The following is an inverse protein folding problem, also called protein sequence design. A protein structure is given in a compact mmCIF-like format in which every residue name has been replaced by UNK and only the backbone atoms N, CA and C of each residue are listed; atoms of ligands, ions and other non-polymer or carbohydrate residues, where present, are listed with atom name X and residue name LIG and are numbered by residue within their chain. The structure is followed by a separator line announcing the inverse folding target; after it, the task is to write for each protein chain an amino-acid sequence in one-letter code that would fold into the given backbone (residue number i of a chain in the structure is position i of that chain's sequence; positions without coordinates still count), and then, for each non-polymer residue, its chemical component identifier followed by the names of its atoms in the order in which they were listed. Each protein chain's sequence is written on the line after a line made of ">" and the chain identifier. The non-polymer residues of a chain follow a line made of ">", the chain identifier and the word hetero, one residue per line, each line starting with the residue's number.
data_IF_035945882128
#
_entry.id   IF_035945882128
#
_cell.length_a   1.000
_cell.length_b   1.000
_cell.length_c   1.000
_cell.angle_alpha   90.00
_cell.angle_beta   90.00
_cell.angle_gamma   90.00
#
_symmetry.space_group_name_H-M   'P 1'
#
loop_
_entity.id
_entity.type
_entity.pdbx_description
1 polymer ?
#
# COMPACT_ATOMS: atom_id res chain seq x y z
N UNK A 1 -35.42 5.74 3.55
CA UNK A 1 -34.52 5.85 2.40
C UNK A 1 -32.68 6.35 3.05
N UNK A 2 -31.66 5.19 3.33
CA UNK A 2 -30.82 5.60 4.61
C UNK A 2 -29.41 6.79 3.33
N UNK A 3 -28.92 7.22 4.43
CA UNK A 3 -27.52 8.13 4.14
C UNK A 3 -26.82 6.82 3.26
N UNK A 4 -26.03 5.74 4.11
CA UNK A 4 -25.33 4.45 3.03
C UNK A 4 -25.36 4.27 1.77
N UNK A 5 -26.77 4.70 1.32
CA UNK A 5 -26.89 4.72 -0.05
C UNK A 5 -26.23 5.29 -1.16
N UNK A 6 -25.94 6.39 -0.45
CA UNK A 6 -25.49 7.85 -1.37
C UNK A 6 -23.91 7.81 -1.57
N UNK A 7 -23.23 6.84 -0.47
CA UNK A 7 -21.71 6.59 -0.61
C UNK A 7 -21.38 5.43 -1.59
N UNK A 8 -21.87 4.51 -1.61
CA UNK A 8 -21.56 3.39 -2.76
C UNK A 8 -21.57 3.62 -3.94
N UNK A 9 -22.05 5.33 -4.39
CA UNK A 9 -21.94 5.29 -6.04
C UNK A 9 -20.65 5.26 -6.48
N UNK A 10 -20.01 5.69 -6.29
CA UNK A 10 -18.63 5.93 -6.80
C UNK A 10 -18.08 4.83 -7.52
N UNK A 11 -18.29 3.75 -6.49
CA UNK A 11 -17.60 2.53 -6.67
C UNK A 11 -18.16 1.48 -7.53
N UNK A 12 -19.36 1.43 -7.85
CA UNK A 12 -19.98 0.72 -8.57
C UNK A 12 -19.90 0.56 -9.93
N UNK A 13 -19.23 1.92 -10.99
CA UNK A 13 -19.14 1.95 -12.30
C UNK A 13 -17.84 1.86 -13.03
N UNK A 14 -17.01 1.20 -12.38
CA UNK A 14 -15.44 1.29 -13.05
C UNK A 14 -15.74 -0.01 -13.36
N UNK A 15 -15.70 -1.28 -12.87
CA UNK A 15 -15.16 -2.84 -13.11
C UNK A 15 -15.60 -2.84 -14.03
N UNK A 16 -17.12 -2.63 -14.77
CA UNK A 16 -17.12 -3.37 -16.03
C UNK A 16 -17.05 -2.96 -17.70
N UNK A 17 -16.51 -1.91 -17.26
CA UNK A 17 -15.65 -1.41 -18.68
C UNK A 17 -14.55 -1.76 -19.35
N UNK A 18 -13.79 -2.30 -18.35
CA UNK A 18 -12.20 -2.58 -18.46
C UNK A 18 -11.69 -3.81 -18.38
N UNK A 19 -12.43 -4.66 -17.77
CA UNK A 19 -10.98 -6.25 -17.53
C UNK A 19 -9.97 -5.61 -16.68
N UNK A 20 -10.13 -5.26 -15.84
CA UNK A 20 -8.63 -5.21 -15.24
C UNK A 20 -8.97 -4.56 -13.68
N UNK A 21 -8.28 -4.55 -12.55
CA UNK A 21 -8.27 -4.04 -11.14
C UNK A 21 -9.06 -2.37 -11.09
N UNK A 22 -10.14 -2.46 -10.07
CA UNK A 22 -10.91 -1.17 -9.97
C UNK A 22 -9.93 -0.01 -9.41
N UNK A 23 -9.09 -0.47 -8.52
CA UNK A 23 -7.70 0.64 -8.11
C UNK A 23 -6.40 0.20 -8.67
N UNK A 24 -5.56 1.10 -9.08
CA UNK A 24 -4.04 0.51 -9.24
C UNK A 24 -4.07 -0.35 -10.39
N UNK A 25 -4.43 0.11 -11.57
CA UNK A 25 -4.50 -0.53 -12.64
C UNK A 25 -3.18 -1.06 -13.69
N UNK A 26 -2.57 -0.32 -13.38
CA UNK A 26 -1.23 -0.05 -13.28
C UNK A 26 0.05 0.20 -12.81
N UNK A 27 0.94 -0.82 -12.27
CA UNK A 27 2.33 -0.72 -11.55
C UNK A 27 3.41 -1.66 -11.64
N UNK A 28 4.37 -1.60 -10.62
CA UNK A 28 5.75 -2.15 -10.92
C UNK A 28 5.82 -3.32 -9.83
N UNK A 29 5.61 -4.53 -10.25
CA UNK A 29 5.82 -5.23 -8.64
C UNK A 29 7.23 -5.53 -8.56
N UNK A 30 7.82 -5.83 -7.29
CA UNK A 30 9.29 -5.82 -7.27
C UNK A 30 9.43 -6.76 -5.90
N UNK A 31 10.55 -7.42 -5.74
CA UNK A 31 10.93 -8.23 -4.77
C UNK A 31 12.20 -7.01 -4.25
N UNK A 32 12.29 -7.43 -2.53
CA UNK A 32 12.96 -6.71 -1.87
C UNK A 32 13.31 -7.08 -0.19
N UNK A 33 13.90 -6.60 0.45
CA UNK A 33 13.66 -6.66 1.89
C UNK A 33 13.58 -5.88 2.83
N UNK A 34 12.47 -5.81 4.08
CA UNK A 34 12.09 -5.03 5.16
C UNK A 34 13.05 -5.27 6.30
N UNK A 35 13.57 -4.42 6.67
CA UNK A 35 14.62 -4.59 7.58
C UNK A 35 14.09 -3.24 9.13
N UNK A 36 13.72 -4.12 10.16
CA UNK A 36 12.84 -3.64 11.50
C UNK A 36 14.28 -2.52 12.01
N UNK A 37 14.25 -1.38 12.38
CA UNK A 37 15.06 -0.37 12.99
C UNK A 37 14.68 0.51 14.26
N UNK A 38 13.56 -0.60 14.30
CA UNK A 38 12.40 0.03 16.01
C UNK A 38 13.15 -1.29 16.66
N UNK A 39 13.24 -1.10 17.98
CA UNK A 39 13.79 -2.07 19.17
C UNK A 39 12.26 -3.10 18.82
N UNK A 40 12.29 -4.48 19.11
CA UNK A 40 11.37 -5.67 18.50
C UNK A 40 10.43 -5.68 19.42
N UNK A 41 10.09 -4.73 21.15
CA UNK A 41 8.85 -4.73 20.86
C UNK A 41 8.33 -3.68 20.81
N UNK A 42 8.86 -3.19 19.95
CA UNK A 42 7.74 -1.31 20.47
C UNK A 42 7.09 -1.62 19.12
N UNK A 43 5.61 -1.38 19.28
CA UNK A 43 4.75 -0.53 17.96
C UNK A 43 4.23 -1.84 17.12
N UNK A 44 3.72 -1.65 15.87
CA UNK A 44 3.76 -2.50 14.94
C UNK A 44 4.49 -3.89 14.76
N UNK A 45 3.75 -5.18 14.40
CA UNK A 45 4.70 -6.26 14.30
C UNK A 45 5.29 -6.60 13.31
N UNK A 46 6.00 -5.49 12.51
CA UNK A 46 6.69 -5.72 11.22
C UNK A 46 8.26 -6.72 11.51
N UNK A 47 8.46 -7.69 10.88
CA UNK A 47 9.34 -8.04 11.19
C UNK A 47 10.56 -7.65 9.76
N UNK A 48 11.73 -8.00 10.37
CA UNK A 48 13.17 -7.83 8.84
C UNK A 48 12.74 -9.38 8.40
N UNK A 49 12.38 -9.11 6.88
CA UNK A 49 11.88 -10.44 6.18
C UNK A 49 12.27 -9.85 4.95
N UNK A 50 12.37 -10.90 3.92
CA UNK A 50 12.02 -10.48 2.30
C UNK A 50 10.29 -10.23 2.47
N UNK A 51 10.49 -9.11 0.85
CA UNK A 51 9.01 -8.72 0.71
C UNK A 51 8.53 -9.01 -0.76
N UNK A 52 7.64 -9.15 -0.97
CA UNK A 52 7.15 -8.26 -2.55
C UNK A 52 6.58 -7.57 -2.70
N UNK A 53 6.79 -6.14 -3.34
CA UNK A 53 5.62 -4.93 -3.10
C UNK A 53 5.47 -4.21 -4.31
N UNK A 54 4.27 -3.49 -4.51
CA UNK A 54 3.82 -3.41 -6.36
C UNK A 54 4.06 -1.14 -5.24
N UNK A 55 4.57 -0.75 -5.94
CA UNK A 55 4.30 0.53 -6.68
C UNK A 55 3.64 0.83 -7.67
N UNK A 56 2.45 1.86 -7.89
CA UNK A 56 1.34 1.95 -8.76
C UNK A 56 0.69 3.23 -9.08
N UNK A 57 0.14 3.51 -9.50
CA UNK A 57 -0.83 4.90 -10.15
C UNK A 57 -2.04 4.06 -9.75
N UNK A 58 -2.78 4.92 -8.72
CA UNK A 58 -4.12 4.52 -7.78
C UNK A 58 -5.19 4.74 -9.08
N UNK A 59 -5.23 5.55 -9.66
CA UNK A 59 -6.26 5.93 -10.98
C UNK A 59 -5.89 5.31 -11.97
N UNK A 60 -4.36 5.55 -12.56
CA UNK A 60 -4.41 4.59 -13.61
C UNK A 60 -4.08 5.59 -14.50
N UNK A 61 -3.75 7.19 -14.38
CA UNK A 61 -3.76 7.85 -15.39
C UNK A 61 -2.63 7.45 -16.41
N UNK A 62 -2.35 8.11 -17.93
CA UNK A 62 -1.62 7.74 -18.86
C UNK A 62 -0.32 8.12 -18.88
N UNK A 63 0.80 7.43 -18.43
CA UNK A 63 2.35 8.19 -18.67
C UNK A 63 2.93 8.40 -17.63
N UNK A 64 3.07 9.73 -17.84
CA UNK A 64 3.85 10.84 -16.72
C UNK A 64 2.86 11.45 -15.74
N UNK A 65 1.67 11.43 -16.55
CA UNK A 65 0.46 12.07 -16.10
C UNK A 65 0.76 12.39 -13.93
N UNK A 66 -0.17 13.07 -13.89
CA UNK A 66 -0.70 13.12 -12.08
C UNK A 66 -0.69 11.98 -11.54
N UNK A 67 -1.15 11.76 -10.52
CA UNK A 67 -1.96 10.60 -10.36
C UNK A 67 -2.00 10.62 -8.48
N UNK A 68 -2.49 9.59 -7.67
CA UNK A 68 -1.96 9.28 -6.39
C UNK A 68 -1.11 8.13 -6.74
N UNK A 69 0.34 8.04 -5.59
CA UNK A 69 0.75 6.91 -6.26
C UNK A 69 0.78 6.14 -4.93
N UNK A 70 0.46 4.66 -5.31
CA UNK A 70 0.59 3.82 -4.13
C UNK A 70 1.59 2.53 -3.76
N UNK A 71 1.41 2.08 -2.59
CA UNK A 71 2.90 1.39 -2.52
C UNK A 71 2.11 0.54 -1.69
N UNK A 72 1.93 -0.96 -2.27
CA UNK A 72 1.47 -2.31 -1.45
C UNK A 72 2.70 -3.09 -1.14
N UNK A 73 2.49 -3.89 0.36
CA UNK A 73 3.85 -4.31 1.00
C UNK A 73 3.32 -5.55 1.38
N UNK A 74 3.86 -6.82 0.74
CA UNK A 74 3.79 -8.18 1.34
C UNK A 74 4.64 -8.51 2.15
N UNK A 75 4.64 -8.29 3.54
CA UNK A 75 5.46 -8.69 4.24
C UNK A 75 5.53 -10.52 4.58
N UNK A 76 6.49 -11.37 4.23
CA UNK A 76 6.26 -12.68 5.01
C UNK A 76 6.09 -12.95 6.08
N UNK A 77 5.75 -14.12 6.86
CA UNK A 77 5.17 -14.02 7.92
C UNK A 77 6.49 -14.73 8.42
N UNK A 78 6.81 -14.66 10.03
CA UNK A 78 7.87 -15.12 10.77
C UNK A 78 7.85 -16.73 10.98
N UNK A 79 6.17 -17.15 11.25
CA UNK A 79 5.61 -18.41 11.20
C UNK A 79 5.24 -19.28 10.08
N UNK A 80 5.94 -20.67 9.63
CA UNK A 80 5.17 -21.11 8.63
C UNK A 80 3.77 -21.33 8.22
N UNK A 81 3.02 -21.39 9.44
CA UNK A 81 1.63 -21.69 9.24
C UNK A 81 0.78 -20.08 9.69
N UNK A 82 1.42 -18.95 9.47
CA UNK A 82 0.47 -17.67 9.69
C UNK A 82 0.43 -16.97 8.48
N UNK A 83 -0.61 -15.86 8.10
CA UNK A 83 -0.64 -15.52 7.02
C UNK A 83 0.50 -14.58 7.00
N UNK A 84 0.51 -14.09 5.73
CA UNK A 84 1.31 -12.71 5.66
C UNK A 84 1.13 -11.51 5.72
N UNK A 85 1.28 -10.50 5.86
CA UNK A 85 0.85 -8.88 5.97
C UNK A 85 0.74 -8.31 4.91
N UNK A 86 -0.30 -8.03 4.61
CA UNK A 86 -0.04 -6.71 3.44
C UNK A 86 -0.89 -5.55 4.09
N UNK A 87 0.26 -4.57 3.68
CA UNK A 87 0.30 -3.04 3.93
C UNK A 87 -0.20 -2.54 2.79
N UNK A 88 -1.12 -1.85 2.83
CA UNK A 88 -1.48 -0.48 1.29
C UNK A 88 -1.60 0.68 1.48
N UNK A 89 -0.67 1.50 1.60
CA UNK A 89 -0.24 2.87 1.39
C UNK A 89 -0.82 3.63 0.61
N UNK A 90 -1.16 4.97 0.05
CA UNK A 90 -1.02 5.98 -0.76
C UNK A 90 -0.81 7.18 -0.59
N UNK A 91 -0.25 7.83 -1.54
CA UNK A 91 -0.39 9.78 -1.57
C UNK A 91 -1.22 9.83 -0.85
N UNK A 92 -0.21 10.64 0.74
CA UNK A 92 -1.70 11.79 1.35
C UNK A 92 -0.64 12.57 1.98
N UNK A 93 -1.27 13.50 3.15
CA UNK A 93 -0.82 14.40 4.30
C UNK A 93 -0.42 13.29 5.00
N UNK A 94 0.67 13.40 5.81
CA UNK A 94 1.17 12.88 7.09
C UNK A 94 0.87 13.79 8.85
N UNK A 95 0.09 14.83 8.55
CA UNK A 95 -0.41 15.79 9.89
C UNK A 95 -1.51 14.68 10.67
N UNK A 96 -1.60 14.90 11.91
CA UNK A 96 -2.91 14.08 12.56
C UNK A 96 -3.63 13.70 11.74
N UNK A 97 -5.00 15.01 11.33
CA UNK A 97 -6.20 14.97 10.28
C UNK A 97 -5.31 14.30 9.30
N UNK A 98 -4.43 15.02 8.31
CA UNK A 98 -3.96 14.74 7.15
C UNK A 98 -4.00 13.26 6.78
N UNK A 99 -3.48 12.51 7.68
CA UNK A 99 -2.90 11.18 7.24
C UNK A 99 -4.72 10.36 6.89
N UNK A 100 -5.44 10.94 7.72
CA UNK A 100 -6.62 9.81 7.34
C UNK A 100 -7.22 10.26 6.03
N UNK A 101 -7.91 11.28 5.81
CA UNK A 101 -8.32 12.40 4.90
C UNK A 101 -7.78 12.93 3.61
N UNK A 102 -6.45 13.27 3.87
CA UNK A 102 -5.75 14.52 2.99
C UNK A 102 -5.04 13.52 2.08
N UNK A 103 -5.87 12.67 0.67
CA UNK A 103 -5.22 12.20 -0.68
C UNK A 103 -4.76 13.21 -0.82
N UNK A 104 -3.24 13.24 -1.94
CA UNK A 104 -2.30 14.36 -2.51
C UNK A 104 -2.04 13.67 -4.16
N UNK A 105 -2.49 14.38 -4.74
CA UNK A 105 -2.31 14.18 -5.99
C UNK A 105 -0.51 14.42 -6.29
N UNK A 106 0.36 13.57 -6.93
CA UNK A 106 1.53 14.50 -6.98
C UNK A 106 1.95 14.08 -8.71
N UNK A 107 2.91 14.63 -8.87
CA UNK A 107 3.76 14.79 -10.37
C UNK A 107 5.17 13.95 -10.17
N UNK A 108 5.53 13.54 -8.77
CA UNK A 108 6.50 12.90 -8.75
C UNK A 108 6.97 11.81 -7.65
N UNK A 109 7.89 10.69 -7.96
CA UNK A 109 8.13 9.26 -7.11
C UNK A 109 8.67 9.69 -6.30
N UNK A 110 9.84 11.02 -6.61
CA UNK A 110 11.03 11.65 -5.40
C UNK A 110 9.99 12.20 -3.90
N UNK A 111 10.41 12.12 -2.99
CA UNK A 111 10.07 12.36 -1.52
C UNK A 111 8.85 12.70 -1.28
N UNK A 112 7.88 11.42 -1.58
CA UNK A 112 6.38 11.09 -1.35
C UNK A 112 6.55 10.73 0.29
N UNK A 113 5.46 11.01 0.82
CA UNK A 113 4.89 10.76 1.44
C UNK A 113 3.24 10.06 1.80
N UNK A 114 3.30 8.57 1.85
CA UNK A 114 1.79 7.69 1.44
C UNK A 114 1.79 7.38 3.20
N UNK A 115 0.38 7.48 3.16
CA UNK A 115 -0.13 6.46 4.74
C UNK A 115 -0.97 5.58 4.34
N UNK A 116 -1.56 4.85 5.19
CA UNK A 116 -1.96 3.27 5.39
C UNK A 116 -3.40 4.32 5.14
N UNK A 117 -3.84 5.52 5.28
CA UNK A 117 -5.43 5.93 5.19
C UNK A 117 -6.44 5.63 6.60
N UNK A 118 -6.29 4.11 6.94
CA UNK A 118 -7.05 3.84 7.85
C UNK A 118 -6.06 3.32 9.22
N UNK A 119 -6.74 3.26 10.23
CA UNK A 119 -5.82 2.91 11.56
C UNK A 119 -6.15 1.24 11.64
N UNK A 120 -4.76 0.98 12.21
CA UNK A 120 -4.12 -0.46 12.59
C UNK A 120 -5.02 -0.51 13.83
N UNK A 121 -5.73 -1.81 14.89
CA UNK A 121 -5.63 -1.48 15.84
C UNK A 121 -4.39 -2.97 15.93
N UNK A 122 -4.01 -2.80 17.36
CA UNK A 122 -2.87 -3.58 17.66
C UNK A 122 -2.69 -3.63 19.03
N UNK A 123 -2.52 -4.58 20.11
CA UNK A 123 -2.08 -4.45 20.93
C UNK A 123 -2.78 -3.71 22.20
N UNK A 124 -4.18 -3.18 21.56
CA UNK A 124 -4.88 -1.90 22.07
C UNK A 124 -5.03 -0.45 22.04
N UNK A 125 -3.19 -0.38 21.07
CA UNK A 125 -3.44 1.09 20.61
C UNK A 125 -4.08 1.04 19.02
N UNK A 126 -4.31 2.03 18.58
CA UNK A 126 -4.67 2.74 17.42
C UNK A 126 -3.10 3.15 16.79
N UNK A 127 -2.89 2.45 15.33
CA UNK A 127 -1.84 2.75 14.92
C UNK A 127 -2.19 2.90 13.56
N UNK A 128 -0.40 3.93 13.58
CA UNK A 128 -0.78 4.49 11.16
C UNK A 128 0.49 4.33 10.80
N UNK A 129 0.68 3.90 9.96
CA UNK A 129 1.91 3.45 9.02
C UNK A 129 1.78 4.27 8.20
N UNK A 130 3.40 4.76 7.90
CA UNK A 130 3.85 6.04 7.00
C UNK A 130 4.87 5.24 6.13
N UNK A 131 5.20 5.85 4.45
CA UNK A 131 6.32 5.19 4.00
C UNK A 131 6.57 6.78 3.84
N UNK A 132 8.34 6.77 3.68
CA UNK A 132 8.82 8.54 2.99
C UNK A 132 9.90 7.46 1.84
N UNK A 133 9.54 8.09 0.74
CA UNK A 133 10.91 7.67 -0.59
C UNK A 133 11.96 8.31 0.33
N UNK A 134 13.09 7.51 -0.10
CA UNK A 134 14.29 8.14 0.19
C UNK A 134 15.34 8.22 -0.55
N UNK A 135 15.17 7.35 -1.55
CA UNK A 135 15.88 7.63 -2.61
C UNK A 135 15.15 8.22 -3.62
N UNK A 136 16.23 9.23 -4.85
CA UNK A 136 15.87 10.18 -5.51
C UNK A 136 15.31 8.98 -6.73
N UNK A 137 13.87 8.96 -7.30
CA UNK A 137 12.99 7.97 -8.19
C UNK A 137 12.81 9.34 -9.71
N UNK A 138 14.31 9.79 -10.34
CA UNK A 138 14.55 10.73 -10.96
C UNK A 138 13.95 10.45 -11.86
N UNK A 139 12.93 11.18 -13.06
CA UNK A 139 12.75 11.13 -14.77
C UNK A 139 11.69 11.64 -14.71
N UNK A 140 10.58 11.74 -15.75
CA UNK A 140 9.87 12.44 -16.17
C UNK A 140 8.47 11.78 -15.69
N UNK A 141 8.22 12.69 -14.54
CA UNK A 141 6.76 12.77 -14.12
C UNK A 141 6.48 11.60 -13.57
N UNK A 142 4.70 11.00 -13.32
CA UNK A 142 4.57 9.45 -13.01
C UNK A 142 5.17 8.22 -13.92
N UNK A 143 5.81 8.31 -14.81
CA UNK A 143 6.15 7.37 -15.24
C UNK A 143 6.44 6.10 -14.69
N UNK A 144 5.61 4.82 -15.34
CA UNK A 144 6.48 3.68 -14.11
C UNK A 144 7.37 2.93 -14.87
N UNK A 145 7.97 3.43 -15.80
CA UNK A 145 9.47 2.72 -16.37
C UNK A 145 10.79 3.89 -15.74
N UNK A 146 10.26 4.77 -15.16
CA UNK A 146 11.27 5.12 -14.24
C UNK A 146 11.50 4.55 -12.75
N UNK A 147 10.49 4.12 -12.30
CA UNK A 147 10.39 3.15 -11.46
C UNK A 147 10.96 2.26 -11.66
N UNK A 148 10.92 1.19 -12.74
CA UNK A 148 11.52 0.34 -12.98
C UNK A 148 13.06 0.44 -13.11
N UNK A 149 13.66 1.52 -13.83
CA UNK A 149 14.77 1.86 -13.84
C UNK A 149 15.70 2.07 -12.60
N UNK A 150 14.96 2.89 -11.60
CA UNK A 150 15.89 3.43 -10.46
C UNK A 150 15.52 1.82 -10.01
N UNK A 151 14.90 0.71 -9.76
CA UNK A 151 14.94 -0.42 -9.17
C UNK A 151 16.47 -1.06 -9.39
N UNK A 152 16.02 -1.01 -10.83
CA UNK A 152 17.56 -1.97 -12.15
C UNK A 152 18.67 -0.85 -11.79
N UNK A 153 18.40 0.36 -11.40
CA UNK A 153 19.83 1.14 -11.18
C UNK A 153 20.54 1.11 -9.74
N UNK A 154 19.74 1.15 -9.09
CA UNK A 154 20.47 0.81 -7.54
C UNK A 154 19.08 0.37 -6.34
N UNK A 155 17.95 0.48 -6.71
CA UNK A 155 16.77 0.32 -6.01
C UNK A 155 16.23 1.25 -5.33
N UNK A 156 15.02 1.45 -4.98
CA UNK A 156 14.37 2.36 -4.09
C UNK A 156 14.10 1.93 -2.31
N UNK A 157 14.80 3.05 -1.98
CA UNK A 157 14.60 2.79 -0.63
C UNK A 157 13.42 3.94 0.02
N UNK A 158 12.80 2.85 1.15
CA UNK A 158 11.48 3.84 1.94
C UNK A 158 11.57 3.77 3.24
N UNK A 159 11.61 5.02 4.14
CA UNK A 159 11.49 4.44 5.81
C UNK A 159 9.98 4.47 5.62
N UNK A 160 10.05 3.47 6.69
CA UNK A 160 8.74 3.29 7.07
C UNK A 160 8.73 3.28 8.61
N UNK A 161 7.06 4.36 8.75
CA UNK A 161 7.60 5.14 10.14
C UNK A 161 6.03 4.47 10.29
N UNK A 162 6.00 4.29 12.07
CA UNK A 162 4.62 4.64 12.91
C UNK A 162 4.22 5.50 13.76
N UNK A 163 3.18 5.47 14.06
CA UNK A 163 2.63 6.37 15.31
C UNK A 163 1.53 5.78 15.85
N UNK A 164 1.51 6.32 17.07
CA UNK A 164 0.30 5.79 18.18
C UNK A 164 -0.89 6.61 18.24
N UNK A 165 -1.78 6.57 18.11
CA UNK A 165 -2.72 7.08 18.08
C UNK A 165 -2.93 8.41 17.24
N UNK A 166 -2.82 10.07 18.01
CA UNK A 166 -1.78 11.01 17.97
C UNK A 166 -0.71 11.86 18.02
N UNK A 167 0.27 10.45 18.26
CA UNK A 167 1.55 10.70 18.03
C UNK A 167 2.21 11.18 17.27
N UNK A 168 3.74 11.67 17.00
CA UNK A 168 4.53 11.78 15.90
C UNK A 168 4.71 10.48 15.52
N UNK A 169 5.21 10.99 14.20
CA UNK A 169 6.01 8.95 14.04
C UNK A 169 7.41 9.30 14.17
N UNK A 170 7.40 7.98 14.19
CA UNK A 170 8.60 7.87 15.31
C UNK A 170 9.33 5.94 13.47
N UNK A 171 10.31 5.96 13.20
CA UNK A 171 10.66 5.40 12.39
C UNK A 171 10.30 3.61 13.15
N UNK A 172 10.09 2.62 12.23
CA UNK A 172 9.64 1.38 12.62
C UNK A 172 10.53 0.80 11.54
N UNK A 173 10.80 1.04 10.46
CA UNK A 173 11.44 -0.17 9.48
C UNK A 173 11.75 0.64 8.18
N UNK A 174 12.78 -0.06 7.36
CA UNK A 174 13.34 0.20 6.08
C UNK A 174 13.12 -0.53 4.85
N UNK A 175 12.55 -0.22 4.31
CA UNK A 175 12.14 -1.43 3.17
C UNK A 175 13.22 -0.85 1.44
N UNK A 176 13.74 -1.63 1.49
CA UNK A 176 15.13 -1.91 -0.12
C UNK A 176 14.04 -2.81 -1.13
N UNK A 177 13.79 -2.10 -2.20
CA UNK A 177 13.36 -2.52 -3.80
C UNK A 177 14.18 -3.00 -4.60
N UNK A 178 15.07 -3.81 -5.15
CA UNK A 178 16.08 -4.09 -5.71
C UNK A 178 15.70 -4.92 -6.78
N UNK A 179 14.68 -5.49 -6.95
CA UNK A 179 14.39 -6.61 -8.66
C UNK A 179 13.09 -6.00 -8.68
N UNK A 180 12.83 -5.76 -9.98
CA UNK A 180 11.47 -5.58 -10.68
C UNK A 180 11.23 -7.39 -11.05
N UNK A 181 9.65 -7.18 -10.89
CA UNK A 181 9.21 -8.28 -11.61
C UNK A 181 8.29 -8.21 -12.90
N UNK A 182 8.69 -9.43 -13.72
CA UNK A 182 8.56 -9.11 -14.92
C UNK A 182 6.59 -8.70 -14.98
N UNK A 183 6.19 -8.91 -16.11
CA UNK A 183 4.80 -8.92 -16.43
C UNK A 183 4.13 -9.63 -16.53
N UNK A 184 4.58 -11.17 -16.44
CA UNK A 184 4.21 -12.11 -16.48
C UNK A 184 2.63 -12.66 -15.13
N UNK A 185 1.63 -12.14 -15.87
CA UNK A 185 0.57 -12.70 -15.03
C UNK A 185 0.36 -13.75 -14.28
N UNK A 186 1.43 -14.94 -14.30
CA UNK A 186 1.40 -15.61 -13.34
C UNK A 186 2.24 -15.44 -11.74
N UNK A 187 2.93 -13.99 -11.88
CA UNK A 187 3.44 -13.57 -10.80
C UNK A 187 2.99 -12.55 -10.21
N UNK A 188 1.25 -12.29 -10.82
CA UNK A 188 0.56 -11.19 -10.45
C UNK A 188 -0.33 -11.01 -8.84
N UNK A 189 0.55 -11.05 -8.03
CA UNK A 189 0.22 -10.71 -6.51
C UNK A 189 -1.14 -9.72 -6.43
N UNK A 190 -2.07 -10.27 -5.78
CA UNK A 190 -2.75 -10.18 -5.07
C UNK A 190 -3.13 -9.37 -3.55
N UNK A 191 -2.87 -8.13 -3.30
CA UNK A 191 -2.69 -7.49 -2.05
C UNK A 191 -4.40 -7.60 -1.22
N UNK A 192 -4.18 -7.90 0.01
CA UNK A 192 -5.69 -7.79 0.66
C UNK A 192 -5.33 -7.07 2.35
N UNK A 193 -5.42 -6.34 2.56
CA UNK A 193 -4.76 -5.89 3.93
C UNK A 193 -6.38 -6.32 5.20
N UNK A 194 -6.86 -6.54 4.09
CA UNK A 194 -8.37 -7.31 5.44
C UNK A 194 -7.76 -9.10 5.85
N UNK A 195 -7.29 -9.85 4.33
CA UNK A 195 -7.21 -10.85 4.97
C UNK A 195 -6.50 -10.97 5.10
N UNK A 196 -4.65 -10.82 4.41
CA UNK A 196 -3.51 -10.89 5.08
C UNK A 196 -3.29 -10.11 6.18
N UNK A 197 -3.58 -10.28 7.27
CA UNK A 197 -3.06 -9.04 8.65
C UNK A 197 -2.57 -10.29 9.52
N UNK A 198 -1.42 -10.07 10.45
CA UNK A 198 -0.83 -11.04 11.09
C UNK A 198 -1.89 -10.77 12.54
N UNK A 199 -1.25 -12.20 13.53
CA UNK A 199 -2.36 -12.13 14.90
C UNK A 199 -2.50 -10.83 15.44
N UNK A 200 -3.58 -10.76 15.97
CA UNK A 200 -3.68 -9.40 16.67
C UNK A 200 -3.96 -8.56 16.20
N UNK A 201 -3.55 -8.50 14.70
CA UNK A 201 -3.90 -6.72 14.26
C UNK A 201 -4.82 -6.82 13.28
N UNK A 202 -5.60 -5.86 13.26
CA UNK A 202 -6.89 -5.47 12.15
C UNK A 202 -6.92 -3.97 12.23
N UNK A 203 -7.66 -3.99 11.15
CA UNK A 203 -8.17 -2.64 10.27
C UNK A 203 -9.05 -2.31 11.15
N UNK A 204 -9.06 -0.70 11.11
CA UNK A 204 -10.26 0.04 12.29
C UNK A 204 -10.34 1.25 11.69
N UNK A 205 -11.96 1.67 11.67
CA UNK A 205 -12.74 1.35 12.34
C UNK A 205 -13.25 0.15 11.46
N UNK A 206 -14.00 -1.15 12.20
CA UNK A 206 -14.85 -2.71 11.50
C UNK A 206 -15.17 -2.35 10.58
N UNK A 207 -16.33 -1.28 10.33
CA UNK A 207 -17.25 -1.17 8.84
C UNK A 207 -16.64 -0.87 7.97
N UNK A 208 -15.29 0.01 7.78
CA UNK A 208 -14.52 0.06 6.87
C UNK A 208 -13.72 -0.78 6.28
N UNK A 209 -13.09 -1.50 7.50
CA UNK A 209 -12.89 -2.64 6.41
C UNK A 209 -13.45 -3.69 5.70
N UNK A 210 -15.17 -3.83 6.62
CA UNK A 210 -15.97 -4.83 6.30
C UNK A 210 -16.32 -4.45 4.15
N UNK A 211 -16.39 -2.73 4.39
CA UNK A 211 -16.38 -2.21 2.88
C UNK A 211 -15.57 -2.76 2.16
N UNK A 212 -14.09 -2.82 1.82
CA UNK A 212 -12.98 -3.04 1.58
C UNK A 212 -13.08 -4.32 1.28
N UNK A 213 -13.48 -5.25 2.50
CA UNK A 213 -13.39 -6.71 2.12
C UNK A 213 -14.54 -7.38 0.89
N UNK A 214 -15.72 -6.61 1.22
CA UNK A 214 -16.77 -6.74 -0.21
C UNK A 214 -16.02 -5.69 -1.65
N UNK A 215 -15.53 -4.94 -1.37
CA UNK A 215 -14.42 -4.83 -2.71
C UNK A 215 -13.63 -5.72 -3.01
N UNK A 216 -12.91 -6.01 -2.33
CA UNK A 216 -11.43 -6.77 -2.77
C UNK A 216 -12.25 -8.27 -3.46
N UNK A 217 -13.01 -9.18 -2.27
CA UNK A 217 -13.93 -10.10 -2.43
C UNK A 217 -14.54 -10.02 -3.86
N UNK A 218 -14.95 -8.69 -4.90
CA UNK A 218 -15.57 -8.67 -6.31
C UNK A 218 -14.37 -8.49 -7.29
N UNK A 219 -13.54 -7.61 -6.49
CA UNK A 219 -12.03 -7.22 -8.00
C UNK A 219 -11.58 -8.91 -7.92
N UNK A 220 -11.64 -9.81 -6.90
CA UNK A 220 -10.60 -11.33 -6.79
C UNK A 220 -12.02 -12.24 -7.93
N UNK A 221 -13.09 -12.18 -7.78
CA UNK A 221 -14.16 -13.31 -8.63
C UNK A 221 -14.11 -12.67 -9.88
N UNK A 222 -14.21 -11.13 -10.12
CA UNK A 222 -13.86 -10.68 -11.66
C UNK A 222 -12.23 -11.26 -12.74
N UNK A 223 -11.43 -11.75 -11.53
CA UNK A 223 -10.34 -11.87 -12.17
C UNK A 223 -10.19 -13.53 -12.57
N UNK A 224 -10.93 -14.44 -12.06
CA UNK A 224 -11.39 -15.90 -11.79
C UNK A 224 -12.37 -16.04 -13.02
N UNK A 225 -12.86 -15.03 -13.73
CA UNK A 225 -14.07 -15.58 -14.14
C UNK A 225 -13.89 -15.07 -15.99
N UNK A 226 -12.65 -14.97 -16.26
CA UNK A 226 -11.90 -15.28 -17.99
C UNK A 226 -10.78 -16.84 -17.82
#
# INVERSE_FOLDING_TARGET
>A
MNVSDLVATPFQWGSALRGRRFFHPVGVLAKGSMERVAPAAQGLPIPSSDVVARISKAVGTPGAWPDFIGLAIRVAPREVAATPWDILLVSSGSGVLARAVALRPTTSWTGQTLTSLMPLRYRGGIWWLRARTISDVNGSGLSLETVREAIRGGGIEFAIDQACGRADFTPLARLTLTTAVGPDPAEDVSFDPVVHTPPGLSLSPGWLADLRARAYRRSRAGRDAE
#
